data_IF_797378158668
#
_entry.id   IF_797378158668
#
_cell.length_a   1.000
_cell.length_b   1.000
_cell.length_c   1.000
_cell.angle_alpha   90.00
_cell.angle_beta   90.00
_cell.angle_gamma   90.00
#
_symmetry.space_group_name_H-M   'P 1'
#
loop_
_entity.id
_entity.type
_entity.pdbx_description
1 polymer ?
#
# COMPACT_ATOMS: atom_id res chain seq x y z
N UNK A 1 9.67 77.33 25.54
CA UNK A 1 9.51 76.01 26.58
C UNK A 1 9.96 74.36 25.90
N UNK A 2 11.20 74.53 26.09
CA UNK A 2 12.12 73.09 25.82
C UNK A 2 11.35 72.11 26.00
N UNK A 3 12.01 71.09 24.93
CA UNK A 3 12.07 69.40 25.47
C UNK A 3 12.39 68.93 23.47
N UNK A 4 13.13 67.55 23.35
CA UNK A 4 13.84 67.76 24.16
C UNK A 4 14.77 66.51 23.11
N UNK A 5 15.89 66.28 23.31
CA UNK A 5 16.74 64.80 22.44
C UNK A 5 16.69 63.66 22.95
N UNK A 6 16.46 62.74 22.70
CA UNK A 6 17.02 61.53 22.77
C UNK A 6 17.53 60.39 21.57
N UNK A 7 18.98 60.53 21.89
CA UNK A 7 19.23 59.45 20.77
C UNK A 7 19.94 58.13 21.84
N UNK A 8 19.53 57.35 21.21
CA UNK A 8 19.79 55.57 21.51
C UNK A 8 20.40 54.70 20.41
N UNK A 9 21.69 54.83 20.03
CA UNK A 9 22.58 53.68 19.43
C UNK A 9 21.77 52.26 19.30
N UNK A 10 22.15 51.84 18.22
CA UNK A 10 22.05 49.96 17.86
C UNK A 10 23.38 50.11 17.22
N UNK A 11 24.24 48.99 17.06
CA UNK A 11 25.77 49.48 16.69
C UNK A 11 26.11 48.56 15.36
N UNK A 12 26.74 49.00 14.15
CA UNK A 12 26.94 48.46 13.45
C UNK A 12 27.60 47.12 13.74
N UNK A 13 28.04 45.97 12.93
CA UNK A 13 28.82 44.38 12.67
C UNK A 13 29.08 43.83 14.09
N UNK A 14 29.51 42.64 13.81
CA UNK A 14 30.25 42.01 13.12
C UNK A 14 29.88 40.46 13.40
N UNK A 15 29.40 39.33 12.60
CA UNK A 15 29.96 37.61 12.51
C UNK A 15 29.17 36.84 11.42
N UNK A 16 30.60 35.88 10.64
CA UNK A 16 30.29 35.37 9.75
C UNK A 16 29.39 34.23 9.22
N UNK A 17 28.79 34.00 8.76
CA UNK A 17 28.34 32.54 8.68
C UNK A 17 29.28 30.95 8.93
N UNK A 18 29.26 30.25 9.86
CA UNK A 18 29.92 28.98 10.31
C UNK A 18 29.28 28.53 11.08
N UNK A 19 28.55 27.43 11.34
CA UNK A 19 28.49 26.85 12.32
C UNK A 19 27.34 25.63 11.08
N UNK A 20 27.78 23.93 11.08
CA UNK A 20 27.82 22.88 10.42
C UNK A 20 26.16 22.81 11.71
N UNK A 21 24.79 22.61 11.14
CA UNK A 21 23.96 22.14 11.53
C UNK A 21 24.36 20.39 11.77
N UNK A 22 24.47 20.11 12.70
CA UNK A 22 24.82 18.41 12.91
C UNK A 22 24.07 17.47 12.58
N UNK A 23 24.67 16.12 11.16
CA UNK A 23 23.79 15.40 11.31
C UNK A 23 22.64 15.15 11.82
N UNK A 24 21.25 15.62 11.62
CA UNK A 24 19.94 14.16 11.70
C UNK A 24 20.33 13.11 10.72
N UNK A 25 21.19 12.37 11.67
CA UNK A 25 21.26 11.04 10.63
C UNK A 25 19.68 9.87 11.26
N UNK A 26 18.89 10.67 10.18
CA UNK A 26 17.75 9.44 9.92
C UNK A 26 17.94 8.94 8.85
N UNK A 27 18.77 8.71 7.65
CA UNK A 27 18.84 7.95 6.60
C UNK A 27 19.70 6.98 6.72
N UNK A 28 20.31 6.33 7.32
CA UNK A 28 21.64 5.19 7.28
C UNK A 28 20.84 3.87 8.31
N UNK A 29 19.52 3.32 8.12
CA UNK A 29 19.12 2.44 8.25
C UNK A 29 19.58 1.36 6.78
N UNK A 30 20.44 1.42 6.61
CA UNK A 30 20.99 0.30 5.36
C UNK A 30 22.33 -0.41 6.03
N UNK A 31 21.99 -1.38 6.99
CA UNK A 31 22.88 -1.61 7.87
C UNK A 31 21.88 -2.95 8.69
N UNK A 32 22.26 -4.34 8.01
CA UNK A 32 21.94 -6.01 8.10
C UNK A 32 20.64 -6.49 8.74
N UNK A 33 20.15 -7.08 6.86
CA UNK A 33 19.20 -7.62 6.65
C UNK A 33 20.21 -8.80 5.82
N UNK A 34 20.14 -9.75 5.95
CA UNK A 34 20.38 -10.91 5.38
C UNK A 34 19.38 -10.70 3.83
N UNK A 35 20.11 -10.85 2.74
CA UNK A 35 19.66 -10.30 1.90
C UNK A 35 18.02 -11.32 1.63
N UNK A 36 17.12 -10.60 1.75
CA UNK A 36 15.33 -10.90 1.91
C UNK A 36 15.05 -11.61 0.48
N UNK A 37 14.99 -12.70 0.61
CA UNK A 37 13.83 -13.40 -0.62
C UNK A 37 13.49 -12.77 -0.90
N UNK A 38 13.23 -11.93 -2.09
CA UNK A 38 11.66 -11.18 -2.58
C UNK A 38 11.32 -11.69 -3.60
N UNK A 39 9.91 -11.81 -4.31
CA UNK A 39 9.22 -12.21 -5.38
C UNK A 39 8.05 -11.26 -5.38
N UNK A 40 8.20 -10.72 -6.86
CA UNK A 40 7.26 -9.80 -7.45
C UNK A 40 5.74 -10.24 -7.24
N UNK A 41 4.64 -9.52 -7.11
CA UNK A 41 3.44 -9.68 -6.33
C UNK A 41 2.51 -8.72 -6.73
N UNK A 42 1.32 -8.67 -7.39
CA UNK A 42 0.07 -8.17 -7.75
C UNK A 42 -0.59 -8.14 -7.05
N UNK A 43 -1.37 -7.08 -6.77
CA UNK A 43 -2.86 -6.57 -5.90
C UNK A 43 -3.99 -7.24 -7.07
N UNK A 44 -4.00 -8.70 -6.19
CA UNK A 44 -5.42 -9.65 -6.37
C UNK A 44 -6.60 -9.38 -6.04
N UNK A 45 -7.02 -8.67 -4.95
CA UNK A 45 -8.34 -8.50 -4.86
C UNK A 45 -8.03 -7.06 -3.44
N UNK A 46 -9.39 -6.66 -3.16
CA UNK A 46 -9.57 -5.82 -2.06
C UNK A 46 -11.07 -6.45 -1.41
N UNK A 47 -11.19 -6.98 -0.28
CA UNK A 47 -12.01 -7.57 0.51
C UNK A 47 -12.55 -7.05 1.74
N UNK A 48 -13.97 -7.18 1.71
CA UNK A 48 -14.93 -6.23 3.10
C UNK A 48 -15.20 -7.79 3.64
N UNK A 49 -14.48 -8.07 4.81
CA UNK A 49 -15.03 -8.99 5.64
C UNK A 49 -16.18 -8.95 6.47
N UNK A 50 -17.23 -9.09 5.82
CA UNK A 50 -18.61 -9.03 6.53
C UNK A 50 -19.02 -9.01 7.82
N UNK A 51 -18.29 -9.90 8.18
CA UNK A 51 -18.21 -9.95 10.21
C UNK A 51 -17.71 -8.79 11.07
N UNK A 52 -16.56 -8.46 10.62
CA UNK A 52 -15.09 -7.61 11.26
C UNK A 52 -15.45 -6.71 10.61
N UNK A 53 -16.13 -6.41 9.63
CA UNK A 53 -16.09 -4.72 8.98
C UNK A 53 -14.58 -4.47 8.27
N UNK A 54 -13.64 -5.46 8.27
CA UNK A 54 -12.43 -5.09 8.03
C UNK A 54 -11.89 -4.99 6.85
N UNK A 55 -11.49 -4.25 6.31
CA UNK A 55 -10.80 -4.70 4.64
C UNK A 55 -9.48 -5.44 4.38
N UNK A 56 -9.25 -5.94 3.70
CA UNK A 56 -8.11 -6.77 3.45
C UNK A 56 -7.87 -6.82 1.98
N UNK A 57 -6.80 -6.50 1.28
CA UNK A 57 -6.15 -6.52 0.80
C UNK A 57 -5.18 -7.82 0.50
N UNK A 58 -4.93 -8.19 -1.08
CA UNK A 58 -4.96 -9.26 -1.24
C UNK A 58 -3.50 -9.09 -2.58
N UNK A 59 -2.68 -9.67 -1.65
CA UNK A 59 -1.32 -9.45 -2.83
C UNK A 59 -1.37 -10.98 -3.12
N UNK A 60 -0.75 -11.70 -4.67
CA UNK A 60 -0.61 -12.77 -5.24
C UNK A 60 0.81 -12.44 -5.81
N UNK A 61 1.54 -13.71 -5.74
CA UNK A 61 3.02 -13.78 -6.34
C UNK A 61 2.18 -13.88 -7.88
N UNK A 62 3.34 -12.93 -8.60
CA UNK A 62 3.02 -12.87 -10.23
C UNK A 62 3.13 -14.02 -10.77
N UNK A 63 4.34 -15.14 -10.46
CA UNK A 63 4.64 -16.29 -11.20
C UNK A 63 4.16 -17.33 -10.27
N UNK A 64 3.28 -17.71 -9.07
CA UNK A 64 2.74 -18.71 -8.78
C UNK A 64 1.45 -18.42 -8.05
N UNK A 65 0.80 -19.29 -7.00
CA UNK A 65 -0.46 -19.35 -6.48
C UNK A 65 -0.14 -18.57 -5.30
N UNK A 66 0.84 -18.64 -4.33
CA UNK A 66 1.13 -17.80 -2.90
C UNK A 66 0.17 -17.07 -2.92
N UNK A 67 -0.15 -16.46 -1.93
CA UNK A 67 -0.67 -15.24 -1.80
C UNK A 67 -0.46 -14.52 0.04
N UNK A 68 -0.53 -12.95 0.23
CA UNK A 68 0.08 -12.29 1.24
C UNK A 68 -1.54 -11.38 1.56
N UNK A 69 -2.28 -11.73 2.63
CA UNK A 69 -3.46 -11.03 3.01
C UNK A 69 -3.14 -10.19 3.75
N UNK A 70 -3.33 -8.88 3.41
CA UNK A 70 -2.85 -7.73 4.48
C UNK A 70 -4.10 -7.00 5.33
N UNK A 71 -4.51 -6.99 6.27
CA UNK A 71 -5.39 -6.05 6.77
C UNK A 71 -5.16 -4.72 6.99
N UNK A 72 -6.19 -3.51 6.85
CA UNK A 72 -5.87 -2.21 5.98
C UNK A 72 -7.58 -1.90 6.78
N UNK A 73 -7.41 0.02 7.01
CA UNK A 73 -8.00 0.10 7.29
C UNK A 73 -9.30 0.77 6.37
N UNK A 74 -10.49 1.24 6.21
CA UNK A 74 -11.55 1.91 5.35
C UNK A 74 -11.15 2.64 4.27
N UNK A 75 -10.23 3.84 5.02
CA UNK A 75 -9.55 4.68 3.89
C UNK A 75 -8.18 4.26 3.12
N UNK A 76 -7.90 3.72 3.70
CA UNK A 76 -6.36 3.07 2.90
C UNK A 76 -7.06 2.37 1.52
N UNK A 77 -8.01 1.48 2.03
CA UNK A 77 -9.02 0.27 1.02
C UNK A 77 -9.82 1.53 0.26
N UNK A 78 -9.92 2.67 0.72
CA UNK A 78 -10.95 2.97 -0.52
C UNK A 78 -9.66 3.55 -1.42
N UNK A 79 -8.77 4.60 -0.84
CA UNK A 79 -7.51 4.83 -1.60
C UNK A 79 -7.11 3.89 -2.54
N UNK A 80 -6.67 2.27 -2.28
CA UNK A 80 -6.78 1.57 -3.43
C UNK A 80 -7.24 1.12 -4.80
N UNK A 81 -8.61 1.08 -3.75
CA UNK A 81 -9.94 0.68 -4.61
C UNK A 81 -10.29 1.70 -5.90
N UNK A 82 -9.68 2.89 -5.56
CA UNK A 82 -9.85 4.00 -6.31
C UNK A 82 -9.02 3.85 -7.69
N UNK A 83 -7.26 3.49 -6.71
CA UNK A 83 -6.45 3.53 -8.16
C UNK A 83 -6.79 2.37 -8.46
N UNK A 84 -7.46 1.52 -8.46
CA UNK A 84 -7.87 0.17 -9.40
C UNK A 84 -8.72 0.23 -10.29
N UNK A 85 -9.67 1.22 -9.90
CA UNK A 85 -10.46 1.44 -10.58
C UNK A 85 -10.76 2.13 -12.21
N UNK A 86 -9.08 2.86 -11.70
CA UNK A 86 -8.79 4.04 -13.46
C UNK A 86 -9.63 4.99 -12.86
N UNK A 87 -10.31 5.53 -11.86
CA UNK A 87 -11.52 6.71 -11.78
C UNK A 87 -10.62 7.92 -11.67
N UNK A 88 -10.58 8.42 -12.35
CA UNK A 88 -9.93 10.04 -12.59
C UNK A 88 -10.59 10.86 -11.59
N UNK A 89 -10.47 11.61 -11.08
CA UNK A 89 -10.57 12.95 -9.57
C UNK A 89 -10.07 14.25 -11.02
N UNK A 90 -11.19 15.49 -10.63
CA UNK A 90 -10.53 16.76 -10.66
C UNK A 90 -9.60 17.69 -10.10
N UNK A 91 -9.11 16.63 -9.03
CA UNK A 91 -8.16 17.51 -8.23
C UNK A 91 -7.38 16.42 -7.61
N UNK A 92 -5.83 15.80 -7.77
CA UNK A 92 -4.91 15.04 -7.05
C UNK A 92 -5.66 14.43 -5.52
N UNK A 93 -5.41 13.35 -5.39
CA UNK A 93 -5.50 12.78 -4.08
C UNK A 93 -4.23 12.78 -3.75
N UNK A 94 -4.40 11.94 -1.98
CA UNK A 94 -2.76 12.13 -1.32
C UNK A 94 -1.75 11.03 -1.81
N UNK A 95 -1.98 10.00 -2.94
CA UNK A 95 -1.36 8.94 -3.27
C UNK A 95 -1.05 9.64 -4.83
N UNK A 96 -1.74 10.63 -5.31
CA UNK A 96 -1.45 11.30 -6.40
C UNK A 96 -0.72 12.53 -6.29
N UNK A 97 -0.49 13.17 -5.24
CA UNK A 97 -0.01 14.08 -5.05
C UNK A 97 1.38 14.08 -4.96
N UNK A 98 1.49 12.54 -3.89
CA UNK A 98 3.02 12.47 -3.48
C UNK A 98 3.82 11.40 -4.85
N UNK A 99 2.92 11.13 -6.06
CA UNK A 99 3.51 10.68 -7.05
C UNK A 99 3.96 11.98 -7.62
N UNK A 100 3.54 13.20 -8.03
CA UNK A 100 3.64 14.36 -8.22
C UNK A 100 4.51 14.74 -7.91
N UNK A 101 4.99 15.03 -6.36
CA UNK A 101 5.64 15.56 -5.88
C UNK A 101 7.20 15.03 -6.39
N UNK A 102 7.28 13.34 -6.02
CA UNK A 102 8.45 12.49 -6.45
C UNK A 102 8.91 12.88 -7.97
N UNK A 103 7.84 13.02 -9.04
CA UNK A 103 7.79 13.39 -10.10
C UNK A 103 8.74 14.80 -10.27
N UNK A 104 8.33 15.48 -9.59
CA UNK A 104 9.05 17.21 -9.81
C UNK A 104 10.15 17.25 -8.76
N UNK A 105 10.36 16.40 -7.75
CA UNK A 105 11.44 16.43 -7.79
C UNK A 105 12.97 15.36 -8.63
N UNK A 106 12.05 15.39 -9.39
CA UNK A 106 12.93 14.42 -10.88
C UNK A 106 13.53 12.97 -10.65
N UNK A 107 12.55 12.39 -9.37
CA UNK A 107 13.02 11.19 -8.71
C UNK A 107 12.25 10.07 -9.43
N UNK A 108 11.96 8.52 -8.94
CA UNK A 108 11.24 8.01 -9.60
C UNK A 108 10.91 6.82 -8.62
N UNK A 109 9.96 6.16 -8.39
CA UNK A 109 9.25 5.01 -7.40
C UNK A 109 9.66 3.85 -8.12
N UNK A 110 11.04 2.97 -8.11
CA UNK A 110 11.13 1.84 -8.61
C UNK A 110 10.76 0.73 -7.85
N UNK A 111 10.49 0.55 -6.90
CA UNK A 111 9.62 -0.29 -6.55
C UNK A 111 9.47 -0.32 -4.95
N UNK A 112 8.41 -1.34 -4.79
CA UNK A 112 7.98 -1.44 -3.40
C UNK A 112 8.19 -2.64 -2.58
N UNK A 113 9.18 -2.85 -1.56
CA UNK A 113 9.36 -3.73 -0.45
C UNK A 113 8.17 -3.88 0.53
N UNK A 114 7.30 -5.27 0.63
CA UNK A 114 7.25 -5.94 1.42
C UNK A 114 7.74 -6.50 2.61
N UNK A 115 8.82 -6.43 3.25
CA UNK A 115 10.02 -6.84 3.73
C UNK A 115 9.65 -7.91 4.69
N UNK A 116 9.04 -7.52 5.87
CA UNK A 116 8.63 -8.16 7.85
C UNK A 116 7.15 -8.15 8.03
N UNK A 117 7.30 -8.93 9.03
CA UNK A 117 6.11 -8.93 10.01
C UNK A 117 6.56 -8.96 11.29
N UNK A 118 6.62 -8.12 12.52
CA UNK A 118 6.65 -7.96 13.49
C UNK A 118 5.64 -7.57 14.31
N UNK A 119 5.26 -8.45 15.57
CA UNK A 119 4.43 -7.86 16.69
C UNK A 119 3.09 -7.56 15.70
N UNK A 120 2.99 -8.58 15.04
CA UNK A 120 1.23 -8.59 13.76
C UNK A 120 1.42 -7.25 12.79
N UNK A 121 2.52 -6.43 12.90
CA UNK A 121 2.54 -5.44 12.25
C UNK A 121 3.19 -5.78 11.28
N UNK A 122 2.81 -5.58 9.68
CA UNK A 122 3.55 -5.40 8.39
C UNK A 122 4.53 -4.05 8.61
N UNK A 123 5.79 -4.53 8.16
CA UNK A 123 6.74 -3.50 7.28
C UNK A 123 6.58 -3.44 5.94
N UNK A 124 7.05 -2.10 5.35
CA UNK A 124 7.70 -2.36 3.77
C UNK A 124 8.52 -0.68 3.31
N UNK A 125 9.11 -0.98 2.50
CA UNK A 125 9.73 0.14 2.04
C UNK A 125 9.61 0.80 0.48
N UNK A 126 9.32 2.24 0.45
CA UNK A 126 9.38 2.48 -1.10
C UNK A 126 10.72 2.85 -1.28
N UNK A 127 11.21 2.43 -2.35
CA UNK A 127 12.53 2.48 -3.29
C UNK A 127 12.37 3.48 -4.18
N UNK A 128 13.21 4.53 -3.94
CA UNK A 128 13.11 5.55 -5.15
C UNK A 128 14.35 6.13 -5.30
N UNK A 129 14.27 6.09 -6.77
CA UNK A 129 15.53 6.22 -7.34
C UNK A 129 15.83 7.94 -7.75
N UNK A 130 16.72 8.74 -7.84
CA UNK A 130 17.57 10.05 -7.97
C UNK A 130 18.85 10.18 -8.26
N UNK A 131 19.19 11.02 -9.51
CA UNK A 131 20.17 10.97 -9.83
C UNK A 131 21.87 9.76 -9.63
N UNK A 132 21.29 8.68 -9.98
CA UNK A 132 21.44 7.28 -9.82
C UNK A 132 21.65 6.56 -8.13
N UNK A 133 21.45 7.75 -7.35
CA UNK A 133 20.98 7.51 -6.08
C UNK A 133 19.83 6.78 -5.40
N UNK A 134 19.92 6.06 -4.75
CA UNK A 134 18.73 4.84 -4.15
C UNK A 134 18.17 5.28 -2.87
N UNK A 135 17.16 5.70 -2.57
CA UNK A 135 16.54 5.85 -1.13
C UNK A 135 15.20 5.02 -1.34
N UNK A 136 15.55 4.30 0.11
CA UNK A 136 14.73 3.57 0.74
C UNK A 136 13.52 4.41 1.85
N UNK A 137 12.35 4.38 2.05
CA UNK A 137 11.95 5.02 2.78
C UNK A 137 10.94 4.09 3.40
N UNK A 138 10.87 3.48 5.00
CA UNK A 138 9.83 3.14 5.82
C UNK A 138 8.41 3.55 5.40
N UNK A 139 7.85 2.72 5.47
CA UNK A 139 6.07 3.04 4.96
C UNK A 139 5.42 1.82 5.30
N UNK A 140 4.17 1.80 5.77
CA UNK A 140 3.11 1.03 5.76
C UNK A 140 3.09 0.48 4.42
N UNK A 141 2.43 -0.82 4.34
CA UNK A 141 2.15 -1.64 3.30
C UNK A 141 1.18 -0.91 2.30
N UNK A 142 -0.05 -0.19 3.11
CA UNK A 142 -1.34 -0.31 2.42
C UNK A 142 -0.69 1.21 1.09
N UNK A 143 0.03 2.28 2.38
CA UNK A 143 0.67 3.31 1.69
C UNK A 143 1.64 2.51 0.68
N UNK A 144 2.49 1.81 0.59
CA UNK A 144 3.21 1.48 -0.44
C UNK A 144 2.93 1.18 -1.73
N UNK A 145 1.58 0.29 -1.44
CA UNK A 145 0.69 -0.51 -2.26
C UNK A 145 -0.12 0.29 -3.38
N UNK A 146 -0.59 1.47 -2.41
CA UNK A 146 -1.26 2.59 -3.41
C UNK A 146 -0.13 3.24 -4.23
N UNK A 147 0.99 3.80 -3.58
CA UNK A 147 1.99 4.36 -4.58
C UNK A 147 2.81 3.80 -5.53
N UNK A 148 3.05 2.23 -5.32
CA UNK A 148 3.11 1.38 -6.40
C UNK A 148 2.27 0.96 -7.41
N UNK A 149 0.95 1.04 -6.99
CA UNK A 149 -0.12 1.22 -8.06
C UNK A 149 -0.23 2.30 -8.78
N UNK A 150 -0.52 3.50 -8.19
CA UNK A 150 -0.26 5.07 -8.96
C UNK A 150 0.98 5.37 -10.12
N UNK A 151 2.10 4.99 -9.05
CA UNK A 151 3.26 4.91 -10.16
C UNK A 151 3.43 3.93 -10.97
N UNK A 152 2.86 3.26 -11.16
CA UNK A 152 3.29 1.83 -11.72
C UNK A 152 4.49 1.20 -11.33
N UNK A 153 5.11 1.28 -10.31
CA UNK A 153 5.96 0.61 -9.70
C UNK A 153 5.52 -1.18 -9.52
N UNK A 154 6.94 -1.64 -9.69
CA UNK A 154 6.21 -3.26 -8.99
C UNK A 154 6.79 -3.33 -7.67
N UNK A 155 5.76 -4.24 -7.09
CA UNK A 155 5.60 -4.67 -5.77
C UNK A 155 6.41 -6.24 -5.53
N UNK A 156 7.51 -6.18 -4.52
CA UNK A 156 8.00 -7.20 -4.12
C UNK A 156 7.39 -7.69 -3.00
N UNK A 157 7.70 -8.87 -2.62
CA UNK A 157 7.15 -9.41 -0.98
C UNK A 157 8.26 -10.25 -0.99
N UNK A 158 8.48 -10.23 0.44
CA UNK A 158 9.40 -11.37 1.48
C UNK A 158 8.69 -12.74 0.94
N UNK A 159 9.77 -13.68 0.43
CA UNK A 159 8.47 -14.82 0.04
C UNK A 159 8.69 -15.50 1.48
N UNK A 160 8.97 -15.32 2.71
CA UNK A 160 8.31 -15.55 3.81
C UNK A 160 7.14 -15.58 4.33
N UNK A 161 6.77 -14.31 3.84
CA UNK A 161 5.49 -13.90 4.34
C UNK A 161 4.18 -14.42 3.31
N UNK A 162 4.39 -14.97 2.41
CA UNK A 162 3.67 -16.25 1.08
C UNK A 162 3.08 -17.14 1.39
N UNK A 163 1.89 -17.08 2.04
CA UNK A 163 1.25 -18.55 2.20
C UNK A 163 0.19 -19.03 0.70
N UNK A 164 0.04 -20.71 1.17
CA UNK A 164 -0.77 -21.22 -0.21
C UNK A 164 -2.34 -20.32 -0.49
N UNK A 165 -2.70 -20.37 -1.31
CA UNK A 165 -4.04 -19.95 -1.35
C UNK A 165 -5.10 -20.93 -0.60
N UNK A 166 -6.30 -20.18 0.24
CA UNK A 166 -7.25 -20.85 0.83
C UNK A 166 -7.49 -21.89 0.13
N UNK A 167 -8.00 -23.59 0.21
CA UNK A 167 -8.51 -24.41 -0.56
C UNK A 167 -9.72 -23.90 -1.09
N UNK A 168 -10.21 -23.78 -2.29
CA UNK A 168 -11.61 -24.10 -2.48
C UNK A 168 -12.19 -25.22 -1.97
N UNK A 169 -12.75 -25.56 -0.85
CA UNK A 169 -14.03 -26.18 -0.60
C UNK A 169 -14.87 -26.14 -1.65
N UNK A 170 -14.75 -27.26 -2.87
CA UNK A 170 -15.71 -27.35 -3.64
C UNK A 170 -17.05 -27.51 -3.27
N UNK A 171 -17.51 -26.10 -3.14
CA UNK A 171 -19.29 -26.02 -3.20
C UNK A 171 -19.74 -27.11 -3.52
N UNK A 172 -20.06 -28.45 -2.85
CA UNK A 172 -21.02 -28.94 -3.42
C UNK A 172 -22.27 -28.53 -3.97
N UNK A 173 -22.26 -28.53 -4.90
CA UNK A 173 -23.71 -28.37 -5.85
C UNK A 173 -25.18 -29.50 -4.84
N UNK A 174 -25.92 -28.63 -3.91
CA UNK A 174 -26.44 -29.30 -3.92
C UNK A 174 -27.34 -30.35 -4.46
N UNK A 175 -26.95 -31.82 -4.15
CA UNK A 175 -27.78 -32.77 -5.14
C UNK A 175 -29.03 -32.65 -5.45
N UNK A 176 -29.64 -31.95 -6.37
CA UNK A 176 -30.81 -32.34 -6.89
C UNK A 176 -31.22 -33.89 -6.52
N UNK A 177 -32.11 -33.90 -5.25
CA UNK A 177 -32.85 -35.03 -4.76
C UNK A 177 -33.51 -35.08 -6.09
N UNK A 178 -33.88 -35.97 -6.77
CA UNK A 178 -34.88 -36.08 -8.11
C UNK A 178 -36.59 -35.94 -7.04
N UNK A 179 -36.98 -34.73 -7.70
CA UNK A 179 -38.46 -34.58 -7.29
C UNK A 179 -39.24 -35.58 -7.22
N UNK A 180 -39.61 -36.48 -6.27
CA UNK A 180 -41.17 -37.33 -6.55
C UNK A 180 -41.87 -36.98 -6.95
N UNK A 181 -42.93 -36.85 -8.35
CA UNK A 181 -43.88 -36.37 -8.62
C UNK A 181 -45.02 -36.70 -7.30
N UNK A 182 -45.94 -36.04 -6.99
CA UNK A 182 -47.16 -36.61 -6.33
C UNK A 182 -48.14 -37.37 -7.22
N UNK A 183 -48.73 -38.12 -6.53
CA UNK A 183 -49.88 -39.54 -7.31
C UNK A 183 -50.91 -38.51 -8.07
N UNK A 184 -50.90 -37.45 -7.68
CA UNK A 184 -51.70 -36.20 -8.32
C UNK A 184 -51.36 -35.71 -9.60
N UNK A 185 -49.76 -35.73 -10.09
CA UNK A 185 -49.12 -35.21 -11.28
C UNK A 185 -48.96 -36.34 -12.05
N UNK A 186 -48.94 -37.88 -11.38
CA UNK A 186 -48.61 -38.76 -11.90
C UNK A 186 -49.88 -39.38 -12.67
N UNK A 187 -51.16 -39.17 -12.09
CA UNK A 187 -52.68 -39.14 -12.80
C UNK A 187 -52.88 -38.37 -13.94
N UNK A 188 -52.24 -37.02 -14.11
CA UNK A 188 -52.16 -36.43 -14.81
C UNK A 188 -51.54 -36.63 -16.28
N UNK A 189 -50.33 -37.49 -15.90
CA UNK A 189 -50.03 -37.54 -17.34
C UNK A 189 -49.84 -38.93 -17.71
N UNK A 190 -51.12 -39.63 -17.26
CA UNK A 190 -51.69 -41.09 -17.84
C UNK A 190 -53.45 -40.80 -18.77
N UNK A 191 -53.55 -39.02 -18.58
CA UNK A 191 -54.61 -39.13 -19.34
C UNK A 191 -54.31 -38.03 -20.55
N UNK A 192 -52.92 -38.22 -20.81
CA UNK A 192 -52.75 -37.39 -22.29
C UNK A 192 -52.08 -38.44 -23.48
#
# INVERSE_FOLDING_TARGET
>A
MDDRAHAFRDRSRIHEPGGRLEQDRGLDHVADAQAVKTVEARVNGLILEHKTQQNIVILRETEGERILPIWIGSGEAQAIRRILSEEAFPRPLTHDLIHIVIEGLKAKVTRVVIADLRENTFFASIVIERDGEVLSIDARPSDSIALALRSKAPIFVNEDLLQPPPREEAAEAPEETPRELSEEEKAEQLRR
#
